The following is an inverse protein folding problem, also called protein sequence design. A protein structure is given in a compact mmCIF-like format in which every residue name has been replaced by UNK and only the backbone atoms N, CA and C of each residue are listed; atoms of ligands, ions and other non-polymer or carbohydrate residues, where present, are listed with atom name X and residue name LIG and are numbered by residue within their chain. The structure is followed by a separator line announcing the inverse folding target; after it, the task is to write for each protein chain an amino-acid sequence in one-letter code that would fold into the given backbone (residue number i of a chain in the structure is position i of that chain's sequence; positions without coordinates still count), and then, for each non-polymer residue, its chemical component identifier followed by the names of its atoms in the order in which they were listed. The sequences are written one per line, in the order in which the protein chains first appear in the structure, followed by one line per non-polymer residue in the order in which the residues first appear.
data_IF_075806429525
#
_entry.id   IF_075806429525
#
_cell.length_a   1.000
_cell.length_b   1.000
_cell.length_c   1.000
_cell.angle_alpha   90.00
_cell.angle_beta   90.00
_cell.angle_gamma   90.00
#
_symmetry.space_group_name_H-M   'P 1'
#
loop_
_entity.id
_entity.type
_entity.pdbx_description
1 polymer ?
#
# COMPACT_ATOMS: atom_id res chain seq x y z
N UNK A 1 8.85 12.09 9.76
CA UNK A 1 7.76 11.60 8.63
C UNK A 1 7.22 11.93 7.57
N UNK A 2 8.14 13.51 7.12
CA UNK A 2 7.46 14.03 5.76
C UNK A 2 8.11 13.67 4.66
N UNK A 3 9.32 12.26 4.89
CA UNK A 3 9.62 12.35 3.24
C UNK A 3 9.25 10.79 3.17
N UNK A 4 8.77 9.51 3.46
CA UNK A 4 8.17 9.12 3.13
C UNK A 4 6.85 9.33 2.09
N UNK A 5 5.86 9.96 2.39
CA UNK A 5 5.08 10.87 2.45
C UNK A 5 5.45 11.51 0.59
N UNK A 6 6.03 12.53 1.43
CA UNK A 6 6.60 13.21 -0.04
C UNK A 6 6.96 12.02 -1.38
N UNK A 7 7.94 10.96 -1.22
CA UNK A 7 8.11 10.06 -1.98
C UNK A 7 6.71 9.25 -2.52
N UNK A 8 5.60 9.43 -1.92
CA UNK A 8 4.16 8.62 -1.66
C UNK A 8 3.40 9.49 -2.74
N UNK A 9 3.67 10.66 -2.27
CA UNK A 9 2.90 11.93 -3.23
C UNK A 9 3.64 12.37 -4.57
N UNK A 10 4.82 12.18 -4.22
CA UNK A 10 5.50 11.69 -6.16
C UNK A 10 4.89 10.31 -6.80
N UNK A 11 5.04 9.42 -6.13
CA UNK A 11 4.32 8.82 -7.07
C UNK A 11 2.69 8.91 -7.30
N UNK A 12 2.01 9.38 -6.56
CA UNK A 12 0.52 9.57 -6.65
C UNK A 12 0.61 10.37 -7.91
N UNK A 13 1.28 11.91 -7.77
CA UNK A 13 0.78 12.56 -8.48
C UNK A 13 1.50 12.27 -10.30
N UNK A 14 2.18 11.26 -10.06
CA UNK A 14 2.80 10.71 -11.74
C UNK A 14 0.81 9.75 -12.19
N UNK A 15 0.79 9.06 -11.46
CA UNK A 15 -0.56 8.39 -11.36
C UNK A 15 -1.46 9.02 -12.03
N UNK A 16 -1.59 10.38 -11.01
CA UNK A 16 -2.77 10.99 -11.59
C UNK A 16 -2.67 11.81 -12.91
N UNK A 17 -1.41 11.89 -13.25
CA UNK A 17 -1.04 12.72 -14.80
C UNK A 17 -1.21 11.87 -15.55
N UNK A 18 -1.33 10.32 -15.28
CA UNK A 18 -1.60 9.75 -16.22
C UNK A 18 -3.21 8.92 -16.00
N UNK A 19 -4.22 9.68 -15.58
CA UNK A 19 -5.52 9.39 -15.17
C UNK A 19 -6.10 8.65 -14.50
N UNK A 20 -4.93 7.73 -13.18
CA UNK A 20 -5.35 6.99 -12.13
C UNK A 20 -5.20 7.83 -10.89
N UNK A 21 -6.31 8.12 -10.36
CA UNK A 21 -6.40 8.31 -9.32
C UNK A 21 -6.50 7.17 -7.84
N UNK A 22 -5.59 7.36 -7.49
CA UNK A 22 -5.30 6.38 -6.26
C UNK A 22 -5.61 6.34 -4.86
N UNK A 23 -6.87 6.66 -4.07
CA UNK A 23 -6.72 7.16 -2.71
C UNK A 23 -5.93 6.06 -1.70
N UNK A 24 -5.76 5.05 -2.01
CA UNK A 24 -5.58 3.58 -1.19
C UNK A 24 -4.69 4.09 -1.07
N UNK A 25 -3.24 5.15 -1.29
CA UNK A 25 -2.13 5.08 -0.89
C UNK A 25 -1.83 4.78 0.83
N UNK A 26 -2.21 5.51 1.24
CA UNK A 26 -2.04 5.52 2.85
C UNK A 26 -2.32 3.79 3.26
N UNK A 27 -3.60 3.50 2.70
CA UNK A 27 -3.52 1.84 3.73
C UNK A 27 -2.64 1.16 3.46
N UNK A 28 -2.24 1.26 1.99
CA UNK A 28 -1.27 0.65 1.53
C UNK A 28 0.32 0.40 2.02
N UNK A 29 0.92 2.30 2.68
CA UNK A 29 2.43 2.21 3.34
C UNK A 29 1.87 1.70 4.30
N UNK A 30 0.46 1.25 5.19
CA UNK A 30 0.28 0.83 6.61
C UNK A 30 0.95 -0.24 6.49
N UNK A 31 0.34 -1.23 5.85
CA UNK A 31 0.07 -2.57 5.26
C UNK A 31 1.53 -3.31 5.00
N UNK A 32 2.49 -2.30 4.24
CA UNK A 32 3.63 -2.60 3.79
C UNK A 32 4.77 -1.95 5.11
N UNK A 33 4.33 -1.38 5.73
CA UNK A 33 5.27 -0.77 7.28
C UNK A 33 4.91 -1.81 8.58
N UNK A 34 3.70 -2.63 7.97
CA UNK A 34 3.70 -3.61 9.28
C UNK A 34 4.29 -5.09 8.88
N UNK A 35 4.44 -5.45 7.67
CA UNK A 35 4.35 -6.56 7.21
C UNK A 35 6.55 -6.22 7.03
N UNK A 36 6.48 -5.15 6.62
CA UNK A 36 8.62 -4.71 7.07
C UNK A 36 9.05 -5.38 8.21
N UNK A 37 8.31 -4.68 9.42
CA UNK A 37 8.98 -4.54 11.21
C UNK A 37 8.43 -6.25 11.20
N UNK A 38 7.52 -6.46 10.95
CA UNK A 38 7.33 -8.55 11.09
C UNK A 38 8.28 -8.79 10.73
N UNK A 39 8.89 -9.19 9.89
CA UNK A 39 10.35 -9.75 9.09
C UNK A 39 11.30 -9.40 9.88
N UNK A 40 11.37 -8.36 10.22
CA UNK A 40 12.90 -7.58 10.60
C UNK A 40 12.61 -8.21 12.25
N UNK A 41 11.45 -8.43 12.72
CA UNK A 41 11.52 -8.91 14.32
C UNK A 41 11.38 -10.20 14.13
N UNK A 42 11.76 -11.34 12.77
CA UNK A 42 11.40 -12.40 13.10
C UNK A 42 12.86 -12.80 12.54
N UNK A 43 13.29 -12.41 11.58
CA UNK A 43 14.66 -12.70 11.39
C UNK A 43 15.48 -11.92 11.42
N UNK A 44 15.24 -10.98 11.85
CA UNK A 44 16.93 -9.73 12.09
C UNK A 44 17.18 -8.87 10.65
N UNK A 45 16.55 -9.60 9.62
CA UNK A 45 17.36 -8.76 8.41
C UNK A 45 16.77 -7.94 7.61
N UNK A 46 17.23 -6.74 7.82
CA UNK A 46 16.89 -5.27 7.13
C UNK A 46 16.29 -5.52 5.53
N UNK A 47 17.46 -6.47 4.99
CA UNK A 47 16.95 -5.92 3.53
C UNK A 47 15.51 -6.64 3.32
N UNK A 48 15.89 -7.97 3.42
CA UNK A 48 14.79 -8.96 3.58
C UNK A 48 13.66 -8.17 4.04
N UNK A 49 13.23 -7.54 4.91
CA UNK A 49 12.20 -6.42 5.15
C UNK A 49 11.70 -5.60 4.09
N UNK A 50 12.66 -5.02 3.99
CA UNK A 50 12.32 -4.37 2.37
C UNK A 50 11.54 -4.92 1.32
N UNK A 51 12.69 -5.72 0.97
CA UNK A 51 11.34 -6.43 -0.04
C UNK A 51 10.39 -7.27 0.08
N UNK A 52 9.81 -7.66 1.04
CA UNK A 52 8.86 -7.81 1.64
C UNK A 52 7.87 -6.73 1.80
N UNK A 53 8.39 -5.24 2.26
CA UNK A 53 7.74 -4.33 2.06
C UNK A 53 7.34 -3.90 0.51
N UNK A 54 8.31 -3.82 -0.34
CA UNK A 54 7.87 -3.97 -1.75
C UNK A 54 6.99 -4.93 -2.14
N UNK A 55 7.49 -5.83 -1.96
CA UNK A 55 6.08 -6.82 -2.55
C UNK A 55 4.88 -6.76 -2.07
N UNK A 56 4.36 -6.62 -0.72
CA UNK A 56 3.02 -5.96 -0.47
C UNK A 56 2.73 -4.91 -0.82
N UNK A 57 3.75 -3.70 -1.02
CA UNK A 57 3.11 -3.01 -1.83
C UNK A 57 2.84 -3.11 -3.45
N UNK A 58 3.61 -3.84 -3.98
CA UNK A 58 3.18 -4.36 -5.59
C UNK A 58 2.44 -4.95 -5.23
N UNK A 59 1.72 -6.29 -4.61
CA UNK A 59 0.30 -6.90 -4.31
C UNK A 59 -0.61 -5.73 -4.33
N UNK A 60 -0.65 -5.28 -3.19
CA UNK A 60 -1.97 -4.01 -3.05
C UNK A 60 -2.39 -3.58 -4.21
N UNK A 61 -1.19 -2.87 -5.00
CA UNK A 61 -0.98 -1.84 -6.34
C UNK A 61 -2.11 -2.82 -7.29
N UNK A 62 -1.49 -4.53 -7.65
CA UNK A 62 -1.79 -5.24 -8.82
C UNK A 62 -2.81 -5.58 -8.10
N UNK A 63 -3.87 -5.77 -6.91
CA UNK A 63 -5.50 -5.81 -6.00
C UNK A 63 -6.22 -4.44 -7.22
N UNK A 64 -5.52 -3.63 -6.59
CA UNK A 64 -6.33 -2.24 -7.35
C UNK A 64 -6.18 -1.86 -8.91
N UNK A 65 -5.42 -2.41 -9.79
CA UNK A 65 -5.44 -2.44 -10.94
C UNK A 65 -6.23 -3.03 -11.79
N UNK A 66 -6.14 -4.38 -10.55
CA UNK A 66 -7.52 -5.52 -11.42
C UNK A 66 -9.07 -5.04 -11.04
N UNK A 67 -9.30 -4.35 -9.74
CA UNK A 67 -10.31 -4.00 -9.04
C UNK A 67 -10.65 -2.73 -10.40
N UNK A 68 -9.83 -1.52 -10.42
CA UNK A 68 -10.48 -0.78 -11.53
C UNK A 68 -10.52 -0.83 -12.44
N UNK A 69 -9.35 -1.80 -13.41
CA UNK A 69 -9.11 -2.24 -15.19
C UNK A 69 -10.14 -3.29 -15.75
N UNK A 70 -10.15 -4.39 -14.39
CA UNK A 70 -10.99 -5.50 -15.25
C UNK A 70 -12.19 -5.60 -14.40
N UNK A 71 -12.26 -5.14 -13.34
CA UNK A 71 -13.74 -5.19 -12.80
C UNK A 71 -14.63 -3.82 -12.97
N UNK A 72 -13.63 -2.94 -13.81
CA UNK A 72 -14.61 -1.43 -14.02
C UNK A 72 -14.72 -0.81 -13.11
N UNK A 73 -14.40 -0.76 -11.73
CA UNK A 73 -14.86 -0.13 -10.52
C UNK A 73 -14.27 1.05 -10.60
N UNK A 74 -15.57 2.15 -10.16
CA UNK A 74 -14.99 3.49 -9.97
C UNK A 74 -13.51 3.55 -8.84
N UNK A 75 -12.97 4.01 -9.77
CA UNK A 75 -11.20 4.65 -8.84
C UNK A 75 -11.28 5.17 -7.55
N UNK A 76 -12.29 6.11 -7.45
CA UNK A 76 -12.35 6.71 -6.24
C UNK A 76 -12.82 5.62 -4.74
N UNK A 77 -13.69 4.78 -5.39
CA UNK A 77 -14.40 4.00 -4.21
C UNK A 77 -13.50 3.07 -4.04
N UNK A 78 -12.93 2.16 -4.98
CA UNK A 78 -12.37 1.32 -4.45
C UNK A 78 -10.38 1.75 -4.86
N UNK A 79 -10.18 2.83 -4.70
CA UNK A 79 -9.13 3.33 -3.86
C UNK A 79 -9.51 3.49 -1.93
N UNK A 80 -10.38 4.21 -1.48
CA UNK A 80 -11.15 4.58 -0.50
C UNK A 80 -11.03 3.03 0.25
N UNK A 81 -11.74 1.68 -0.71
CA UNK A 81 -11.85 0.43 0.11
C UNK A 81 -10.14 -0.30 0.08
N UNK A 82 -9.30 0.09 -0.78
CA UNK A 82 -8.00 -0.37 -0.55
C UNK A 82 -7.16 0.08 0.85
N UNK A 83 -7.86 1.62 0.89
CA UNK A 83 -7.14 2.48 2.07
C UNK A 83 -8.00 1.43 3.40
N UNK A 84 -9.28 1.68 3.49
CA UNK A 84 -9.54 0.89 4.44
C UNK A 84 -9.28 -0.33 4.75
N UNK A 85 -9.18 -1.60 3.85
CA UNK A 85 -8.67 -2.67 3.96
C UNK A 85 -7.24 -2.46 4.67
N UNK A 86 -6.48 -1.64 4.13
CA UNK A 86 -5.47 -1.77 4.67
C UNK A 86 -5.13 -1.18 6.21
N UNK A 87 -5.55 -0.44 6.35
CA UNK A 87 -6.07 0.36 7.55
C UNK A 87 -6.15 -0.54 8.55
N UNK A 88 -7.44 -1.92 8.48
CA UNK A 88 -8.24 -2.18 9.19
C UNK A 88 -7.17 -3.49 9.18
N UNK A 89 -6.58 -4.24 8.21
CA UNK A 89 -6.00 -5.38 8.43
C UNK A 89 -5.23 -5.08 8.94
N UNK A 90 -3.76 -3.86 8.85
CA UNK A 90 -2.98 -3.52 9.59
C UNK A 90 -3.09 -3.51 11.17
N UNK A 91 -3.98 -2.77 11.56
CA UNK A 91 -4.68 -2.49 12.87
C UNK A 91 -5.11 -3.61 13.75
N UNK A 92 -5.49 -4.78 13.19
CA UNK A 92 -6.35 -6.16 13.60
C UNK A 92 -4.55 -7.08 13.77
N UNK A 93 -3.31 -6.70 13.12
CA UNK A 93 -2.27 -7.13 12.78
C UNK A 93 -1.21 -6.69 13.91
N UNK A 94 -1.07 -5.70 14.24
CA UNK A 94 -0.24 -5.12 15.09
C UNK A 94 -1.40 -5.15 16.66
N UNK A 95 -2.59 -5.62 16.89
CA UNK A 95 -2.58 -6.08 18.06
C UNK A 95 -2.15 -7.45 18.51
N UNK A 96 -2.05 -8.28 17.75
CA UNK A 96 -0.70 -9.48 18.16
C UNK A 96 0.34 -9.51 18.05
#
# INVERSE_FOLDING_TARGET
MATPYLLASLGETVGQRSGVLNLGVDGVMLLSAFFSYWVVLKTGNLWLAVLVGVAVGLVMGLLYGFITVVLNATQGISGIGIYIFGLGLSDLLFRR
#
